data_IF_989791804608
#
_entry.id   IF_989791804608
#
_cell.length_a   1.000
_cell.length_b   1.000
_cell.length_c   1.000
_cell.angle_alpha   90.00
_cell.angle_beta   90.00
_cell.angle_gamma   90.00
#
_symmetry.space_group_name_H-M   'P 1'
#
loop_
_entity.id
_entity.type
_entity.pdbx_description
1 polymer ?
#
# COMPACT_ATOMS: atom_id res chain seq x y z
N UNK A 1 -12.27 13.10 -6.49
CA UNK A 1 -12.19 12.96 -5.61
C UNK A 1 -11.88 11.32 -4.75
N UNK A 2 -12.71 10.36 -5.09
CA UNK A 2 -12.29 9.07 -4.26
C UNK A 2 -11.20 8.45 -5.32
N UNK A 3 -10.75 8.49 -6.50
CA UNK A 3 -9.38 7.36 -6.68
C UNK A 3 -8.15 8.14 -6.35
N UNK A 4 -7.83 9.26 -5.78
CA UNK A 4 -7.04 10.11 -4.93
C UNK A 4 -6.76 8.88 -3.75
N UNK A 5 -8.15 9.15 -3.13
CA UNK A 5 -7.99 8.47 -1.26
C UNK A 5 -7.65 6.75 -1.48
N UNK A 6 -7.84 6.18 -2.69
CA UNK A 6 -8.08 4.52 -3.13
C UNK A 6 -6.40 4.96 -3.07
N UNK A 7 -5.56 5.46 -3.65
CA UNK A 7 -4.02 5.32 -3.82
C UNK A 7 -2.78 5.95 -3.33
N UNK A 8 -3.62 7.07 -1.89
CA UNK A 8 -2.73 7.74 -0.85
C UNK A 8 -2.56 7.02 0.36
N UNK A 9 -1.14 6.08 0.58
CA UNK A 9 -0.99 5.82 1.75
C UNK A 9 -1.55 6.86 2.70
N UNK A 10 -1.07 8.06 2.69
CA UNK A 10 -1.20 9.17 4.01
C UNK A 10 -2.22 9.36 3.94
N UNK A 11 -3.28 9.56 2.99
CA UNK A 11 -4.72 9.42 3.51
C UNK A 11 -5.42 8.67 3.95
N UNK A 12 -5.18 7.36 3.73
CA UNK A 12 -5.03 6.06 4.27
C UNK A 12 -5.05 6.09 5.88
N UNK A 13 -3.81 6.36 5.91
CA UNK A 13 -3.57 6.09 7.52
C UNK A 13 -3.66 7.37 8.57
N UNK A 14 -4.23 8.33 7.74
CA UNK A 14 -4.85 9.79 8.49
C UNK A 14 -6.58 9.09 9.08
N UNK A 15 -7.10 8.55 7.67
CA UNK A 15 -8.38 7.93 8.23
C UNK A 15 -8.07 7.01 8.91
N UNK A 16 -7.51 6.02 9.02
CA UNK A 16 -7.43 5.02 10.24
C UNK A 16 -6.93 5.46 11.48
N UNK A 17 -6.40 6.60 11.77
CA UNK A 17 -6.34 7.40 13.03
C UNK A 17 -7.61 8.00 13.47
N UNK A 18 -8.57 8.24 12.18
CA UNK A 18 -9.85 8.99 12.61
C UNK A 18 -10.76 7.33 13.27
N UNK A 19 -10.55 6.40 12.13
CA UNK A 19 -11.21 5.23 12.96
C UNK A 19 -10.89 4.83 14.52
N UNK A 20 -9.76 4.85 14.65
CA UNK A 20 -9.15 4.62 15.94
C UNK A 20 -9.20 5.29 17.12
N UNK A 21 -9.65 6.70 16.83
CA UNK A 21 -10.13 7.66 17.56
C UNK A 21 -11.20 7.70 17.94
N UNK A 22 -12.59 7.17 17.22
CA UNK A 22 -13.80 6.93 16.85
C UNK A 22 -14.27 5.43 17.85
N UNK A 23 -13.38 4.79 17.45
CA UNK A 23 -13.27 2.89 18.51
C UNK A 23 -13.07 3.42 20.22
N UNK A 24 -12.08 4.20 20.19
CA UNK A 24 -11.98 4.53 21.50
C UNK A 24 -13.07 5.32 22.00
N UNK A 25 -13.76 6.30 21.30
CA UNK A 25 -15.09 6.97 21.70
C UNK A 25 -15.96 6.15 22.30
N UNK A 26 -16.38 5.46 20.85
CA UNK A 26 -17.47 4.37 21.42
C UNK A 26 -17.26 3.03 22.59
N UNK A 27 -16.16 2.75 22.79
CA UNK A 27 -15.78 2.34 23.80
C UNK A 27 -16.10 2.56 25.20
N UNK A 28 -15.73 4.32 25.27
CA UNK A 28 -16.01 5.06 26.44
C UNK A 28 -17.58 5.54 27.05
N UNK A 29 -17.88 5.50 25.56
CA UNK A 29 -19.49 5.61 25.79
C UNK A 29 -20.04 4.18 26.27
N UNK A 30 -19.61 2.99 25.67
CA UNK A 30 -20.15 1.83 26.14
C UNK A 30 -20.01 1.57 27.90
N UNK A 31 -18.78 2.36 28.05
CA UNK A 31 -18.50 1.80 29.34
C UNK A 31 -19.10 2.63 30.17
N UNK A 32 -19.49 4.22 29.93
CA UNK A 32 -20.22 5.19 30.65
C UNK A 32 -21.78 4.42 30.59
N UNK A 33 -22.47 4.08 29.86
CA UNK A 33 -23.66 3.34 29.91
C UNK A 33 -23.58 2.13 30.51
N UNK A 34 -22.77 1.62 30.45
CA UNK A 34 -23.02 0.33 31.47
C UNK A 34 -22.92 0.26 33.17
N UNK A 35 -22.26 1.52 33.18
CA UNK A 35 -22.11 1.87 34.18
C UNK A 35 -23.31 2.76 35.25
N UNK A 36 -23.45 3.56 34.05
CA UNK A 36 -25.27 4.19 34.03
C UNK A 36 -26.05 3.18 34.60
N UNK A 37 -26.17 2.09 33.72
CA UNK A 37 -27.58 1.15 33.97
C UNK A 37 -27.25 0.31 35.03
N UNK A 38 -25.90 -0.14 35.79
CA UNK A 38 -25.83 -0.87 36.79
C UNK A 38 -26.10 0.14 38.55
N UNK A 39 -26.28 1.44 38.09
CA UNK A 39 -26.56 2.48 39.04
C UNK A 39 -28.29 2.41 38.94
N UNK A 40 -28.16 2.09 37.82
CA UNK A 40 -30.11 2.32 37.47
C UNK A 40 -30.70 1.18 38.09
N UNK A 41 -30.34 0.30 38.17
CA UNK A 41 -30.55 -1.41 38.91
C UNK A 41 -30.68 -1.36 40.15
N UNK A 42 -29.54 -0.43 41.11
CA UNK A 42 -29.48 -0.17 42.42
C UNK A 42 -30.69 0.96 42.72
N UNK A 43 -31.20 1.46 42.46
CA UNK A 43 -32.08 2.09 42.47
C UNK A 43 -33.36 2.11 42.97
N UNK A 44 -33.95 0.42 42.97
CA UNK A 44 -35.26 0.46 43.66
C UNK A 44 -36.03 -0.92 41.71
N UNK A 45 -35.21 -0.55 41.12
CA UNK A 45 -36.05 -1.34 39.37
C UNK A 45 -35.79 -3.16 40.12
N UNK A 46 -37.35 -3.44 41.12
CA UNK A 46 -36.97 -5.02 41.36
C UNK A 46 -37.52 -5.70 40.65
N UNK A 47 -37.40 -7.58 40.43
CA UNK A 47 -38.33 -8.22 39.49
C UNK A 47 -38.30 -8.31 38.03
N UNK A 48 -39.30 -8.32 37.34
CA UNK A 48 -39.50 -8.51 35.84
C UNK A 48 -38.33 -7.30 34.90
N UNK A 49 -38.54 -6.00 35.29
CA UNK A 49 -37.69 -5.12 34.90
C UNK A 49 -36.19 -4.94 35.15
N UNK A 50 -36.10 -5.37 36.25
CA UNK A 50 -34.26 -6.06 36.57
C UNK A 50 -33.78 -6.95 35.45
N UNK A 51 -34.63 -8.26 35.33
CA UNK A 51 -34.38 -9.22 34.60
C UNK A 51 -34.21 -8.66 32.82
N UNK A 52 -35.34 -8.14 32.27
CA UNK A 52 -35.61 -7.32 31.09
C UNK A 52 -34.00 -6.32 30.94
N UNK A 53 -33.79 -5.34 31.85
CA UNK A 53 -32.67 -4.28 32.16
C UNK A 53 -31.48 -5.21 31.81
N UNK A 54 -31.35 -6.34 32.45
CA UNK A 54 -29.80 -6.99 32.39
C UNK A 54 -30.10 -7.19 30.21
N UNK A 55 -31.03 -8.45 30.57
CA UNK A 55 -30.98 -8.98 29.30
C UNK A 55 -30.47 -8.26 28.14
N UNK A 56 -31.29 -6.57 27.94
CA UNK A 56 -31.16 -5.51 27.22
C UNK A 56 -29.67 -4.91 27.31
N UNK A 57 -29.04 -5.19 28.33
CA UNK A 57 -27.57 -4.37 28.72
C UNK A 57 -26.98 -5.53 27.84
N UNK A 58 -27.04 -6.81 28.21
CA UNK A 58 -26.01 -7.73 27.60
C UNK A 58 -25.96 -7.77 26.30
N UNK A 59 -27.24 -7.24 25.41
CA UNK A 59 -27.64 -7.63 24.00
C UNK A 59 -26.74 -5.81 23.53
N UNK A 60 -26.74 -4.74 24.07
CA UNK A 60 -25.87 -3.69 23.97
C UNK A 60 -24.76 -4.16 23.78
N UNK A 61 -24.27 -4.82 25.25
CA UNK A 61 -22.68 -4.66 25.57
C UNK A 61 -22.18 -5.66 24.26
N UNK A 62 -22.75 -6.44 23.16
CA UNK A 62 -22.67 -7.54 22.66
C UNK A 62 -22.56 -6.92 21.60
N UNK A 63 -23.55 -5.54 21.11
CA UNK A 63 -23.38 -4.98 19.89
C UNK A 63 -22.24 -4.01 19.90
N UNK A 64 -22.28 -3.31 20.97
CA UNK A 64 -20.96 -2.22 21.09
C UNK A 64 -19.62 -3.33 21.31
N UNK A 65 -19.23 -4.05 21.11
CA UNK A 65 -18.16 -5.07 21.20
C UNK A 65 -18.06 -5.53 19.53
N UNK A 66 -19.19 -5.48 18.59
CA UNK A 66 -19.50 -5.75 17.57
C UNK A 66 -19.04 -4.46 16.39
N UNK A 67 -19.53 -3.12 17.05
CA UNK A 67 -19.01 -1.86 16.43
C UNK A 67 -17.50 -1.78 16.63
N UNK A 68 -16.99 -1.97 17.87
CA UNK A 68 -15.62 -1.72 17.95
C UNK A 68 -14.85 -2.80 16.85
N UNK A 69 -15.02 -3.81 17.06
CA UNK A 69 -14.35 -4.81 16.39
C UNK A 69 -14.41 -4.50 14.73
N UNK A 70 -15.62 -4.12 14.27
CA UNK A 70 -15.61 -3.55 13.03
C UNK A 70 -15.27 -2.03 12.56
N UNK A 71 -14.60 -1.12 13.75
CA UNK A 71 -14.17 -0.11 13.83
C UNK A 71 -12.66 -0.50 13.32
N UNK A 72 -11.71 -1.22 14.32
CA UNK A 72 -10.51 -2.13 14.14
C UNK A 72 -10.18 -2.23 13.03
N UNK A 73 -11.52 -3.46 12.46
CA UNK A 73 -11.44 -3.63 11.00
C UNK A 73 -11.30 -3.04 10.42
N UNK A 74 -12.02 -1.82 9.65
CA UNK A 74 -11.52 -0.84 8.97
C UNK A 74 -10.17 -0.05 8.97
N UNK A 75 -9.95 0.33 10.34
CA UNK A 75 -8.45 0.87 10.65
C UNK A 75 -7.76 0.26 10.30
N UNK A 76 -7.26 -1.43 10.22
CA UNK A 76 -6.48 -2.33 10.25
C UNK A 76 -6.03 -2.37 8.66
N UNK A 77 -7.88 -2.49 8.21
CA UNK A 77 -7.80 -2.49 6.32
C UNK A 77 -7.15 -1.34 5.51
N UNK A 78 -7.08 -0.44 6.17
CA UNK A 78 -6.80 1.01 6.06
C UNK A 78 -5.12 1.26 5.86
N UNK A 79 -4.34 0.47 6.73
CA UNK A 79 -3.13 0.76 7.43
C UNK A 79 -2.71 -0.35 5.83
N UNK A 80 -3.41 -2.01 6.03
CA UNK A 80 -2.83 -2.83 5.35
C UNK A 80 -2.56 -2.46 3.47
N UNK A 81 -3.67 -1.37 3.27
CA UNK A 81 -3.47 -1.32 1.44
C UNK A 81 -2.85 0.10 1.98
N UNK A 82 -2.43 1.16 2.75
CA UNK A 82 -1.63 1.88 2.25
C UNK A 82 -0.23 1.27 2.23
N UNK A 83 0.03 0.25 2.72
CA UNK A 83 2.01 -0.54 2.79
C UNK A 83 1.54 -0.89 1.60
N UNK A 84 0.75 -1.76 0.89
CA UNK A 84 0.66 -2.54 -0.31
C UNK A 84 1.03 -1.36 -1.28
N UNK A 85 0.03 0.15 -1.46
CA UNK A 85 0.71 0.73 -2.26
C UNK A 85 2.15 1.19 -1.97
N UNK A 86 2.48 1.61 -0.89
CA UNK A 86 3.93 1.94 -0.85
C UNK A 86 4.73 0.72 -1.36
N UNK A 87 4.56 -0.09 -1.06
CA UNK A 87 5.55 -1.65 -1.60
C UNK A 87 5.46 -2.03 -3.21
N UNK A 88 4.15 -1.61 -3.98
CA UNK A 88 4.02 -1.13 -4.86
C UNK A 88 4.88 -0.67 -5.80
N UNK A 89 4.68 0.62 -5.78
CA UNK A 89 4.77 1.71 -5.93
C UNK A 89 6.88 1.75 -5.56
N UNK A 90 7.21 0.86 -4.90
CA UNK A 90 8.85 0.93 -4.41
C UNK A 90 9.29 -0.18 -5.56
N UNK A 91 8.58 -0.60 -5.99
CA UNK A 91 9.22 -2.34 -6.61
C UNK A 91 9.15 -1.60 -8.16
N UNK A 92 8.11 -1.00 -8.57
CA UNK A 92 7.89 -0.26 -9.82
C UNK A 92 8.87 0.79 -9.85
N UNK A 93 9.31 1.04 -9.04
CA UNK A 93 11.01 2.48 -8.85
C UNK A 93 12.04 1.52 -9.51
N UNK A 94 12.20 -0.09 -8.85
CA UNK A 94 13.28 -0.92 -8.75
C UNK A 94 13.36 -1.56 -10.24
N UNK A 95 12.23 -1.84 -10.43
CA UNK A 95 11.99 -2.13 -12.09
C UNK A 95 12.33 -1.42 -13.30
N UNK A 96 11.83 0.05 -12.83
CA UNK A 96 12.60 1.03 -13.95
C UNK A 96 13.84 1.50 -13.82
N UNK A 97 14.49 1.03 -12.83
CA UNK A 97 15.84 1.45 -12.30
C UNK A 97 16.64 0.26 -13.43
N UNK A 98 15.71 -1.11 -12.89
CA UNK A 98 16.62 -1.73 -13.50
C UNK A 98 17.04 -2.00 -15.34
N UNK A 99 15.39 -1.73 -15.90
CA UNK A 99 15.13 -0.89 -17.02
C UNK A 99 16.27 0.21 -17.36
N UNK A 100 16.47 0.96 -16.94
CA UNK A 100 17.31 2.04 -17.50
C UNK A 100 18.46 1.77 -17.31
N UNK A 101 19.20 0.82 -16.62
CA UNK A 101 20.11 -0.03 -16.82
C UNK A 101 20.60 -1.00 -18.09
N UNK A 102 19.49 -1.79 -18.19
CA UNK A 102 19.60 -2.68 -19.30
C UNK A 102 19.75 -1.60 -20.35
N UNK A 103 18.52 -0.98 -20.27
CA UNK A 103 18.62 0.22 -22.27
C UNK A 103 20.16 0.71 -21.83
N UNK A 104 20.86 1.24 -20.94
CA UNK A 104 22.01 1.42 -20.96
C UNK A 104 22.91 0.44 -21.46
N UNK A 105 23.01 -0.76 -21.05
CA UNK A 105 23.58 -1.46 -21.63
C UNK A 105 23.48 -1.96 -22.86
N UNK A 106 22.50 -2.35 -23.04
CA UNK A 106 21.82 -2.15 -24.70
C UNK A 106 22.80 -1.51 -25.45
N UNK A 107 22.61 -0.36 -25.32
CA UNK A 107 23.32 1.05 -26.02
C UNK A 107 25.01 1.31 -26.25
N UNK A 108 25.32 0.99 -25.38
CA UNK A 108 26.87 0.54 -24.63
C UNK A 108 27.34 -0.74 -26.00
N UNK A 109 26.57 -2.32 -25.77
CA UNK A 109 26.70 -3.10 -27.02
C UNK A 109 26.46 -2.68 -27.93
N UNK A 110 25.65 -1.74 -28.77
CA UNK A 110 25.17 -1.26 -29.93
C UNK A 110 26.66 -0.14 -30.33
N UNK A 111 26.94 0.86 -29.44
CA UNK A 111 28.19 1.51 -29.85
C UNK A 111 29.61 0.44 -30.22
N UNK A 112 29.67 -0.73 -29.52
CA UNK A 112 30.80 -1.74 -29.39
C UNK A 112 30.76 -2.34 -31.09
N UNK A 113 29.40 -2.65 -31.01
CA UNK A 113 29.37 -3.62 -32.48
C UNK A 113 29.46 -2.37 -33.74
N UNK A 114 28.93 -1.23 -33.68
CA UNK A 114 28.89 -0.11 -34.50
C UNK A 114 30.67 -0.06 -35.05
N UNK A 115 31.27 0.26 -34.08
CA UNK A 115 32.64 0.90 -33.94
C UNK A 115 33.69 -0.20 -34.50
N UNK A 116 33.37 -1.44 -33.79
CA UNK A 116 34.08 -2.56 -34.79
C UNK A 116 33.52 -3.20 -36.55
N UNK A 117 32.23 -2.48 -36.66
CA UNK A 117 32.13 -2.91 -37.82
C UNK A 117 32.33 -1.56 -39.20
N UNK A 118 32.46 -0.27 -38.13
CA UNK A 118 33.52 0.80 -39.05
C UNK A 118 34.63 0.47 -39.22
N UNK A 119 35.64 -0.15 -37.87
CA UNK A 119 37.24 -0.85 -38.19
C UNK A 119 37.33 -1.69 -39.00
N UNK A 120 36.03 -3.24 -39.57
CA UNK A 120 36.28 -3.63 -40.38
C UNK A 120 36.12 -3.20 -41.68
N UNK A 121 35.28 -2.71 -41.98
CA UNK A 121 35.51 -1.78 -42.88
C UNK A 121 36.54 -1.00 -43.96
N UNK A 122 37.03 -0.17 -42.93
CA UNK A 122 38.24 0.42 -43.34
C UNK A 122 39.28 -0.47 -43.31
N UNK A 123 39.41 -1.20 -42.68
CA UNK A 123 40.30 -3.17 -43.06
C UNK A 123 39.79 -3.53 -44.39
N UNK A 124 38.68 -3.78 -45.13
CA UNK A 124 38.22 -4.25 -46.07
C UNK A 124 39.03 -2.97 -47.58
N UNK A 125 38.58 -1.71 -47.11
CA UNK A 125 39.34 -0.85 -48.11
C UNK A 125 40.70 -0.84 -48.14
N UNK A 126 40.98 -0.50 -46.86
CA UNK A 126 43.08 -0.82 -47.51
C UNK A 126 43.60 -2.27 -48.07
N UNK A 127 42.60 -2.84 -47.85
CA UNK A 127 43.19 -4.27 -48.52
C UNK A 127 43.35 -4.16 -49.86
N UNK A 128 41.71 -3.90 -50.75
CA UNK A 128 41.75 -3.18 -51.75
C UNK A 128 42.50 -2.96 -52.33
N UNK A 129 42.85 -1.40 -51.66
CA UNK A 129 43.49 -0.67 -52.18
C UNK A 129 45.39 -1.25 -52.11
N UNK A 130 45.42 -1.60 -50.97
CA UNK A 130 46.77 -2.31 -51.76
C UNK A 130 46.96 -3.06 -52.42
N UNK A 131 46.01 -3.95 -52.42
CA UNK A 131 45.84 -5.02 -53.41
C UNK A 131 45.81 -4.60 -55.35
N UNK A 132 44.94 -3.57 -55.10
CA UNK A 132 45.17 -2.78 -56.73
C UNK A 132 46.89 -2.33 -57.10
N UNK A 133 47.24 -1.32 -56.06
CA UNK A 133 48.73 -0.99 -56.22
C UNK A 133 49.41 -2.35 -56.68
N UNK A 134 49.52 -3.65 -55.88
CA UNK A 134 50.31 -4.80 -56.21
C UNK A 134 49.85 -5.02 -57.60
N UNK A 135 48.65 -4.99 -58.35
CA UNK A 135 47.99 -5.61 -59.59
C UNK A 135 48.38 -4.77 -60.69
N UNK A 136 48.85 -3.26 -60.01
CA UNK A 136 49.26 -1.88 -61.40
C UNK A 136 50.72 -2.20 -61.33
N UNK A 137 51.67 -2.77 -60.50
CA UNK A 137 53.27 -2.94 -60.56
C UNK A 137 53.86 -4.05 -61.87
#
# INVERSE_FOLDING_TARGET
>A
MATRFMTDPDAMRSMAGRFDVHAQTVEDEARRMWASSTNISGAGWGGLAERTSMDTMGQMQTAFRNIVNMLHGVRDGLIRDANHYEQQEAASMDTMGQMQTAFRNIVNMLHGVRDGLIRDANHYEQQEAASQQILSS
#
